data_IF_322433299182
#
_entry.id   IF_322433299182
#
_cell.length_a   1.000
_cell.length_b   1.000
_cell.length_c   1.000
_cell.angle_alpha   90.00
_cell.angle_beta   90.00
_cell.angle_gamma   90.00
#
_symmetry.space_group_name_H-M   'P 1'
#
loop_
_entity.id
_entity.type
_entity.pdbx_description
1 polymer ?
#
# COMPACT_ATOMS: atom_id res chain seq x y z
N UNK A 1 32.50 -4.48 -0.62
CA UNK A 1 31.62 -4.75 1.12
C UNK A 1 32.15 -5.94 1.69
N UNK A 2 32.32 -5.79 3.19
CA UNK A 2 32.92 -6.92 3.76
C UNK A 2 31.95 -8.03 4.29
N UNK A 3 32.28 -9.12 4.30
CA UNK A 3 31.90 -10.36 4.37
C UNK A 3 30.39 -10.70 5.46
N UNK A 4 30.43 -9.39 6.37
CA UNK A 4 29.61 -8.80 7.50
C UNK A 4 28.70 -8.16 7.61
N UNK A 5 28.48 -6.90 6.42
CA UNK A 5 28.19 -6.02 5.49
C UNK A 5 27.13 -6.36 4.83
N UNK A 6 25.92 -5.79 4.22
CA UNK A 6 25.05 -6.12 2.68
C UNK A 6 24.34 -4.83 2.73
N UNK A 7 24.59 -4.12 2.08
CA UNK A 7 23.51 -3.06 1.04
C UNK A 7 22.53 -3.33 -0.33
N UNK A 8 21.58 -2.50 0.12
CA UNK A 8 20.88 -2.74 -1.06
C UNK A 8 20.36 -1.35 -1.32
N UNK A 9 19.91 -0.88 -2.87
CA UNK A 9 19.35 0.16 -3.33
C UNK A 9 18.28 -0.28 -4.20
N UNK A 10 17.33 0.15 -4.40
CA UNK A 10 16.30 0.16 -5.64
C UNK A 10 15.12 1.39 -5.50
N UNK A 11 14.00 0.91 -6.44
CA UNK A 11 13.35 1.72 -6.98
C UNK A 11 12.15 1.10 -7.72
N UNK A 12 10.42 0.92 -6.57
CA UNK A 12 10.00 0.59 -7.15
C UNK A 12 8.59 0.99 -7.10
N UNK A 13 7.37 1.09 -7.48
CA UNK A 13 5.82 1.41 -6.82
C UNK A 13 5.40 0.73 -5.83
N UNK A 14 5.39 2.00 -5.10
CA UNK A 14 5.06 1.82 -3.38
C UNK A 14 2.97 1.13 -3.40
N UNK A 15 2.28 1.80 -4.56
CA UNK A 15 1.10 1.93 -4.59
C UNK A 15 0.94 2.29 -6.48
N UNK A 16 -0.73 1.62 -6.70
CA UNK A 16 -1.06 2.32 -7.93
C UNK A 16 -2.57 2.24 -7.56
N UNK A 17 -3.05 3.22 -8.12
CA UNK A 17 -4.61 3.33 -8.19
C UNK A 17 -5.24 3.23 -9.56
N UNK A 18 -6.60 2.41 -10.16
CA UNK A 18 -6.28 2.82 -11.43
C UNK A 18 -7.75 2.11 -11.24
N UNK A 19 -9.16 2.86 -11.45
CA UNK A 19 -9.78 2.52 -11.37
C UNK A 19 -11.28 3.61 -12.39
N UNK A 20 -12.24 2.84 -12.63
CA UNK A 20 -13.64 3.68 -13.23
C UNK A 20 -14.55 2.85 -13.18
N UNK A 21 -15.80 3.28 -12.55
CA UNK A 21 -16.84 2.65 -12.19
C UNK A 21 -18.11 3.77 -12.50
N UNK A 22 -18.60 3.18 -13.23
CA UNK A 22 -20.06 4.11 -13.39
C UNK A 22 -21.44 3.35 -13.34
N UNK A 23 -22.38 4.34 -12.72
CA UNK A 23 -23.51 3.53 -12.26
C UNK A 23 -24.62 4.51 -12.98
N UNK A 24 -25.78 3.90 -13.53
CA UNK A 24 -27.01 4.94 -14.22
C UNK A 24 -28.17 4.74 -13.25
N UNK A 25 -29.10 5.43 -12.48
CA UNK A 25 -30.20 5.32 -11.84
C UNK A 25 -31.26 6.28 -12.55
N UNK A 26 -32.56 5.72 -11.89
CA UNK A 26 -33.30 6.60 -12.40
C UNK A 26 -34.84 6.70 -10.88
N UNK A 27 -34.61 7.77 -10.92
CA UNK A 27 -35.58 8.30 -9.40
C UNK A 27 -36.88 7.88 -9.50
N UNK A 28 -37.53 7.55 -8.42
CA UNK A 28 -39.30 7.33 -8.42
C UNK A 28 -39.92 8.38 -9.16
N UNK A 29 -39.20 9.80 -9.26
CA UNK A 29 -40.06 10.71 -9.98
C UNK A 29 -39.70 10.65 -11.46
N UNK A 30 -38.55 9.72 -12.20
CA UNK A 30 -38.51 9.29 -13.48
C UNK A 30 -37.10 10.37 -13.56
N UNK A 31 -36.76 10.74 -12.75
CA UNK A 31 -35.05 11.85 -13.50
C UNK A 31 -33.85 10.69 -13.34
N UNK A 32 -33.17 10.62 -14.49
CA UNK A 32 -32.06 9.73 -14.84
C UNK A 32 -31.00 10.79 -14.26
N UNK A 33 -30.55 9.54 -13.62
CA UNK A 33 -28.88 10.38 -13.25
C UNK A 33 -27.88 9.33 -13.68
N UNK A 34 -26.93 9.77 -13.66
CA UNK A 34 -25.63 8.63 -14.00
C UNK A 34 -24.45 9.56 -12.76
N UNK A 35 -23.68 8.51 -12.29
CA UNK A 35 -22.77 8.86 -11.01
C UNK A 35 -21.53 8.15 -11.66
N UNK A 36 -20.02 8.95 -11.35
CA UNK A 36 -18.89 8.29 -12.13
C UNK A 36 -17.77 7.86 -10.96
N UNK A 37 -17.73 7.25 -10.64
CA UNK A 37 -16.20 7.46 -9.66
C UNK A 37 -14.89 6.76 -10.38
N UNK A 38 -13.79 7.45 -10.09
CA UNK A 38 -12.46 7.36 -11.12
C UNK A 38 -11.15 7.77 -10.03
N UNK A 39 -10.67 6.84 -9.81
CA UNK A 39 -8.99 7.05 -9.45
C UNK A 39 -8.07 6.98 -10.25
N UNK A 40 -7.31 7.72 -9.75
CA UNK A 40 -5.89 7.20 -11.13
C UNK A 40 -4.67 7.80 -10.08
N UNK A 41 -3.45 7.48 -10.49
CA UNK A 41 -2.26 7.46 -9.90
C UNK A 41 -1.52 6.74 -9.20
N UNK A 42 -0.44 6.85 -8.22
CA UNK A 42 0.34 6.30 -7.04
C UNK A 42 0.99 6.28 -6.79
N UNK A 43 1.73 5.82 -5.79
CA UNK A 43 3.00 6.73 -5.28
C UNK A 43 4.75 5.50 -5.39
N UNK A 44 5.60 5.88 -6.03
CA UNK A 44 6.96 5.40 -5.76
C UNK A 44 7.50 5.80 -5.31
N UNK A 45 8.11 4.38 -5.07
CA UNK A 45 9.76 4.46 -3.60
C UNK A 45 10.85 4.14 -3.52
N UNK A 46 11.86 5.45 -3.64
CA UNK A 46 12.98 4.63 -3.66
C UNK A 46 13.89 4.18 -2.16
N UNK A 47 14.30 3.64 -1.91
CA UNK A 47 15.12 2.92 -1.04
C UNK A 47 16.42 2.55 -0.94
N UNK A 48 17.12 2.40 0.52
CA UNK A 48 19.16 2.47 0.51
C UNK A 48 18.12 1.70 2.05
N UNK A 49 19.03 0.45 1.67
CA UNK A 49 19.06 -0.75 2.99
C UNK A 49 20.39 -1.12 3.27
N UNK A 50 20.40 -1.54 4.58
CA UNK A 50 21.83 -1.59 5.22
C UNK A 50 21.71 -2.67 5.98
N UNK A 51 22.39 -4.04 6.35
CA UNK A 51 22.32 -5.03 6.80
C UNK A 51 23.67 -5.49 7.29
N UNK A 52 24.03 -5.68 8.66
CA UNK A 52 25.53 -6.08 9.42
C UNK A 52 25.18 -7.22 10.34
N UNK A 53 26.22 -8.22 10.13
CA UNK A 53 26.26 -9.31 11.19
C UNK A 53 26.39 -9.07 12.27
N UNK A 54 25.97 -8.85 13.26
CA UNK A 54 26.12 -8.11 14.80
C UNK A 54 27.24 -9.84 15.13
N UNK A 55 26.10 -10.75 15.21
CA UNK A 55 26.35 -12.56 15.73
C UNK A 55 26.98 -13.05 14.33
N UNK A 56 27.49 -14.26 14.78
CA UNK A 56 27.68 -15.43 13.57
C UNK A 56 26.32 -15.86 13.09
N UNK A 57 25.25 -15.98 14.15
CA UNK A 57 23.63 -16.19 13.48
C UNK A 57 23.18 -15.27 13.45
N UNK A 58 23.29 -13.48 14.02
CA UNK A 58 22.14 -12.79 14.20
C UNK A 58 22.50 -11.39 12.51
N UNK A 59 21.58 -10.89 12.53
CA UNK A 59 22.10 -9.83 11.11
C UNK A 59 20.83 -9.10 11.51
N UNK A 60 21.08 -7.97 11.89
CA UNK A 60 20.28 -6.47 11.65
C UNK A 60 20.20 -6.26 10.50
N UNK A 61 19.16 -5.44 9.70
CA UNK A 61 19.28 -4.33 9.32
C UNK A 61 18.26 -3.03 9.07
N UNK A 62 18.76 -2.18 8.58
CA UNK A 62 17.48 -0.93 8.65
C UNK A 62 17.40 -0.55 6.98
N UNK A 63 16.20 -0.34 6.57
CA UNK A 63 16.01 0.11 5.30
C UNK A 63 15.19 1.99 5.12
N UNK A 64 15.86 2.97 4.80
CA UNK A 64 15.05 3.65 4.85
C UNK A 64 14.86 4.23 2.98
N UNK A 65 13.67 4.82 3.18
CA UNK A 65 12.83 4.48 1.76
C UNK A 65 12.37 5.74 2.29
N UNK A 66 11.96 6.50 1.05
CA UNK A 66 12.10 7.96 0.26
C UNK A 66 10.92 7.54 -0.87
N UNK A 67 9.18 8.20 -0.46
CA UNK A 67 8.47 8.17 -1.16
C UNK A 67 7.76 9.54 -1.87
N UNK A 68 7.10 9.55 -3.06
CA UNK A 68 6.28 10.66 -3.50
C UNK A 68 4.96 9.94 -4.79
N UNK A 69 4.69 10.86 -4.70
CA UNK A 69 3.21 10.67 -6.21
C UNK A 69 2.30 11.35 -5.77
N UNK A 70 1.47 10.82 -6.60
CA UNK A 70 0.16 11.66 -6.34
C UNK A 70 -0.83 11.02 -6.60
N UNK A 71 -2.26 10.77 -5.79
CA UNK A 71 -3.16 10.25 -6.26
C UNK A 71 -4.38 11.20 -6.25
N UNK A 72 -4.90 10.99 -7.17
CA UNK A 72 -6.09 11.20 -7.67
C UNK A 72 -7.20 11.09 -8.15
N UNK A 73 -9.22 11.18 -7.50
CA UNK A 73 -9.83 10.56 -6.68
C UNK A 73 -10.86 12.00 -7.45
N UNK A 74 -11.80 11.06 -8.68
CA UNK A 74 -13.23 12.08 -9.15
C UNK A 74 -14.28 11.23 -9.21
N UNK A 75 -14.82 11.83 -8.62
CA UNK A 75 -16.70 11.76 -8.16
C UNK A 75 -17.01 12.29 -8.97
N UNK A 76 -18.26 12.15 -9.42
CA UNK A 76 -18.98 13.19 -10.44
C UNK A 76 -20.44 12.00 -10.20
N UNK A 77 -21.67 13.23 -10.63
CA UNK A 77 -22.74 13.19 -10.91
C UNK A 77 -23.54 13.96 -11.76
N UNK A 78 -24.05 13.50 -12.77
CA UNK A 78 -24.85 13.76 -14.30
C UNK A 78 -26.32 13.61 -14.11
N UNK A 79 -26.42 14.62 -15.17
CA UNK A 79 -28.40 14.52 -15.20
C UNK A 79 -28.61 14.34 -16.80
N UNK A 80 -27.89 13.32 -17.38
CA UNK A 80 -28.34 13.49 -18.75
C UNK A 80 -29.74 14.03 -19.56
N UNK A 81 -29.60 14.56 -20.40
CA UNK A 81 -31.47 14.93 -20.85
C UNK A 81 -32.53 15.86 -19.89
N UNK A 82 -31.33 16.84 -18.98
CA UNK A 82 -32.32 17.77 -18.48
C UNK A 82 -31.34 19.02 -18.27
N UNK A 83 -31.57 20.25 -18.37
CA UNK A 83 -31.02 21.17 -17.70
C UNK A 83 -31.18 22.27 -16.72
N UNK A 84 -32.20 21.61 -16.04
CA UNK A 84 -33.07 21.59 -14.34
C UNK A 84 -32.25 21.63 -13.81
N UNK A 85 -30.81 20.54 -13.71
CA UNK A 85 -30.25 20.21 -12.89
C UNK A 85 -29.04 20.41 -13.23
N UNK A 86 -28.22 21.05 -12.58
CA UNK A 86 -26.53 21.22 -12.74
C UNK A 86 -25.88 19.73 -12.44
N UNK A 87 -24.70 19.23 -13.25
CA UNK A 87 -23.93 18.43 -12.85
C UNK A 87 -22.63 18.73 -11.68
N UNK A 88 -22.56 17.92 -11.41
CA UNK A 88 -21.37 17.92 -10.22
C UNK A 88 -20.17 17.10 -9.88
N UNK A 89 -19.22 17.32 -9.93
CA UNK A 89 -17.50 16.55 -10.24
C UNK A 89 -17.15 17.22 -9.08
N UNK A 90 -16.11 16.37 -8.07
CA UNK A 90 -15.63 16.61 -7.45
C UNK A 90 -14.33 15.88 -7.79
N UNK A 91 -13.44 16.64 -7.72
CA UNK A 91 -11.45 15.96 -7.79
C UNK A 91 -11.23 16.27 -6.53
N UNK A 92 -10.29 15.13 -6.33
CA UNK A 92 -9.25 15.17 -5.12
C UNK A 92 -8.24 14.55 -5.33
N UNK A 93 -7.19 16.14 -5.45
CA UNK A 93 -5.74 15.44 -5.32
C UNK A 93 -4.92 15.26 -4.16
N UNK A 94 -4.09 14.26 -3.67
CA UNK A 94 -3.69 14.19 -2.37
C UNK A 94 -2.37 13.82 -2.89
N UNK A 95 -1.53 14.39 -2.58
CA UNK A 95 -0.18 14.91 -3.53
C UNK A 95 1.03 14.36 -1.95
N UNK A 96 1.53 13.47 -2.04
CA UNK A 96 2.85 12.73 -0.89
C UNK A 96 4.21 12.78 -0.97
N UNK A 97 5.00 13.40 -0.32
CA UNK A 97 6.09 13.43 -0.41
C UNK A 97 6.66 12.88 1.05
N UNK A 98 6.98 12.05 1.24
CA UNK A 98 7.88 11.70 2.93
C UNK A 98 8.79 10.50 2.83
N UNK A 99 8.91 10.08 3.73
CA UNK A 99 10.10 9.00 4.13
C UNK A 99 9.60 8.20 5.10
N UNK A 100 10.22 6.67 4.58
CA UNK A 100 9.45 5.51 5.87
C UNK A 100 10.64 4.76 6.30
N UNK A 101 10.97 4.25 7.41
CA UNK A 101 11.80 3.67 8.16
C UNK A 101 11.60 2.34 8.06
N UNK A 102 12.08 1.09 8.18
CA UNK A 102 11.71 -0.40 8.19
C UNK A 102 13.18 -1.15 9.12
N UNK A 103 12.83 -1.85 10.57
CA UNK A 103 13.65 -2.19 10.91
C UNK A 103 14.05 -3.82 10.61
N UNK A 104 14.69 -4.64 11.05
CA UNK A 104 14.57 -5.86 10.68
C UNK A 104 15.67 -6.83 11.70
N UNK A 105 15.36 -7.88 12.18
CA UNK A 105 16.40 -8.54 12.68
C UNK A 105 15.90 -9.93 12.02
N UNK A 106 17.10 -11.07 12.26
CA UNK A 106 17.31 -11.94 11.47
C UNK A 106 18.40 -12.84 12.43
N UNK A 107 17.97 -13.98 13.20
CA UNK A 107 18.22 -15.39 13.63
C UNK A 107 18.55 -16.42 12.87
N UNK A 108 19.78 -16.97 12.63
CA UNK A 108 19.85 -18.38 11.46
C UNK A 108 20.55 -19.01 12.36
N UNK A 109 20.04 -20.15 12.90
CA UNK A 109 20.81 -21.52 13.76
C UNK A 109 20.68 -22.98 12.85
N UNK A 110 21.76 -23.13 12.81
CA UNK A 110 22.46 -24.60 12.51
C UNK A 110 21.64 -25.34 13.18
N UNK A 111 20.65 -26.30 12.66
CA UNK A 111 19.93 -27.89 13.81
C UNK A 111 21.04 -28.86 13.92
N UNK A 112 21.37 -29.43 12.31
CA UNK A 112 22.24 -30.42 12.15
C UNK A 112 23.09 -29.87 11.01
N UNK A 113 23.78 -30.55 10.60
CA UNK A 113 24.39 -30.35 8.89
C UNK A 113 24.04 -29.98 7.81
N UNK A 114 22.82 -31.14 8.15
CA UNK A 114 22.04 -30.69 6.60
C UNK A 114 20.49 -29.81 7.18
N UNK A 115 20.70 -29.29 8.38
CA UNK A 115 19.12 -28.64 8.17
C UNK A 115 19.71 -27.76 9.27
N UNK A 116 18.99 -26.05 8.84
CA UNK A 116 18.93 -25.29 9.58
C UNK A 116 17.13 -24.16 9.27
N UNK A 117 17.51 -23.41 10.59
CA UNK A 117 16.20 -22.53 10.94
C UNK A 117 16.43 -21.14 10.60
N UNK A 118 15.86 -20.27 10.36
CA UNK A 118 16.02 -18.49 10.40
C UNK A 118 14.32 -18.44 10.68
N UNK A 119 14.64 -17.57 11.70
CA UNK A 119 13.83 -16.67 12.38
C UNK A 119 13.58 -15.28 11.72
N UNK A 120 13.33 -14.92 11.49
CA UNK A 120 13.03 -13.19 11.38
C UNK A 120 11.76 -12.30 11.39
N UNK A 121 11.85 -11.00 12.04
CA UNK A 121 11.12 -10.05 12.74
C UNK A 121 11.58 -8.82 11.97
N UNK A 122 10.50 -7.77 11.72
CA UNK A 122 10.50 -6.45 11.26
C UNK A 122 9.89 -5.75 11.60
N UNK A 123 9.71 -4.58 11.76
CA UNK A 123 8.86 -3.48 12.17
C UNK A 123 9.19 -2.45 11.65
N UNK A 124 8.00 -1.60 11.42
CA UNK A 124 8.15 0.01 10.73
C UNK A 124 7.52 0.39 11.67
N UNK A 125 7.47 1.87 12.05
CA UNK A 125 6.75 2.72 13.08
C UNK A 125 6.33 3.59 12.19
N UNK A 126 4.90 3.77 12.83
CA UNK A 126 3.69 4.63 12.86
C UNK A 126 4.37 6.10 12.43
N UNK A 127 3.73 6.75 11.27
CA UNK A 127 4.48 7.77 10.67
C UNK A 127 3.53 8.57 9.94
N UNK A 128 3.20 10.04 10.26
CA UNK A 128 2.41 10.96 9.73
C UNK A 128 3.52 11.02 8.71
N UNK A 129 2.51 11.19 7.43
CA UNK A 129 2.89 12.08 5.86
C UNK A 129 2.61 13.13 5.89
N UNK A 130 3.82 14.01 5.41
CA UNK A 130 3.75 14.98 4.71
C UNK A 130 3.07 15.16 3.39
N UNK A 131 1.63 15.57 3.42
CA UNK A 131 0.98 15.45 2.07
C UNK A 131 0.05 17.33 2.32
N UNK A 132 -0.19 16.99 0.78
CA UNK A 132 -0.94 18.17 0.36
C UNK A 132 -2.45 17.24 -0.58
N UNK A 133 -3.46 18.37 0.18
CA UNK A 133 -4.84 18.11 -0.16
C UNK A 133 -5.38 19.04 -0.83
N UNK A 134 -5.87 18.70 -2.20
CA UNK A 134 -6.60 19.88 -2.79
C UNK A 134 -7.92 19.33 -3.16
N UNK A 135 -8.78 19.67 -2.82
CA UNK A 135 -10.53 19.59 -3.40
C UNK A 135 -10.93 20.56 -4.76
N UNK A 136 -11.27 20.04 -5.62
CA UNK A 136 -11.77 21.14 -6.69
C UNK A 136 -13.31 20.24 -6.70
N UNK A 137 -14.39 21.47 -6.71
CA UNK A 137 -15.50 21.20 -6.88
C UNK A 137 -16.09 22.25 -8.03
N UNK A 138 -16.62 21.06 -8.97
CA UNK A 138 -16.92 21.87 -10.52
C UNK A 138 -18.46 21.70 -10.16
N UNK A 139 -19.56 22.72 -10.58
CA UNK A 139 -20.79 22.73 -10.38
C UNK A 139 -21.52 23.61 -11.77
N UNK A 140 -22.02 22.58 -12.79
CA UNK A 140 -22.70 23.63 -13.47
C UNK A 140 -23.32 23.03 -14.69
N UNK A 141 -24.40 23.54 -15.29
CA UNK A 141 -25.48 22.65 -16.22
C UNK A 141 -24.85 21.65 -17.48
N UNK A 142 -25.44 20.53 -17.20
CA UNK A 142 -24.64 19.50 -18.29
C UNK A 142 -24.14 19.64 -19.69
N UNK A 143 -25.37 21.22 -20.01
CA UNK A 143 -24.98 21.76 -21.37
C UNK A 143 -24.35 22.99 -21.32
N UNK A 144 -23.45 23.32 -20.90
CA UNK A 144 -22.92 24.64 -20.83
C UNK A 144 -21.82 23.77 -20.28
N UNK A 145 -20.02 24.71 -21.22
CA UNK A 145 -18.97 23.92 -20.87
C UNK A 145 -18.13 25.33 -19.87
N UNK A 146 -19.49 26.14 -18.79
CA UNK A 146 -18.67 26.74 -17.89
C UNK A 146 -19.18 26.55 -16.52
N UNK A 147 -18.56 25.69 -15.81
CA UNK A 147 -19.32 25.25 -14.73
C UNK A 147 -18.32 26.38 -13.43
N UNK A 148 -18.84 26.86 -12.89
CA UNK A 148 -18.38 26.80 -11.28
C UNK A 148 -17.61 26.06 -10.66
N UNK A 149 -15.78 26.85 -10.72
CA UNK A 149 -14.76 25.75 -10.14
C UNK A 149 -14.87 26.50 -8.33
N UNK A 150 -14.66 25.24 -7.36
CA UNK A 150 -14.21 25.92 -5.97
C UNK A 150 -12.84 24.82 -6.11
N UNK A 151 -12.14 25.19 -5.58
CA UNK A 151 -10.43 25.01 -4.82
C UNK A 151 -10.09 25.06 -3.78
N UNK A 152 -10.10 24.16 -2.82
CA UNK A 152 -9.67 24.23 -1.53
C UNK A 152 -8.86 23.76 -1.12
N UNK A 153 -7.60 23.78 -0.37
CA UNK A 153 -6.64 22.99 0.00
C UNK A 153 -7.03 22.83 1.53
N UNK A 154 -6.86 21.91 1.61
CA UNK A 154 -7.36 21.33 3.00
C UNK A 154 -6.58 20.74 3.97
N UNK A 155 -5.98 20.48 5.05
CA UNK A 155 -5.34 19.88 6.22
C UNK A 155 -6.53 18.67 5.70
N UNK A 156 -5.14 17.88 5.30
CA UNK A 156 -5.72 16.11 5.92
C UNK A 156 -4.31 15.96 6.48
N UNK A 157 -4.59 14.51 7.35
CA UNK A 157 -3.78 13.87 7.92
C UNK A 157 -3.93 12.31 7.61
N UNK A 158 -2.76 12.24 7.16
CA UNK A 158 -2.93 10.38 6.42
C UNK A 158 -1.50 10.46 7.50
N UNK A 159 -1.34 8.79 7.42
CA UNK A 159 -0.59 8.16 9.08
C UNK A 159 -0.19 6.89 8.15
N UNK A 160 0.61 6.59 7.86
CA UNK A 160 0.69 5.13 8.10
C UNK A 160 0.98 4.17 9.56
N UNK A 161 0.77 3.01 9.49
CA UNK A 161 0.60 2.29 10.72
C UNK A 161 1.94 1.47 11.14
N UNK A 162 1.58 1.82 12.69
CA UNK A 162 2.70 0.30 13.45
C UNK A 162 2.60 -0.90 12.42
N UNK A 163 3.92 -1.25 11.85
CA UNK A 163 3.67 -2.59 10.98
C UNK A 163 4.83 -3.76 11.76
N UNK A 164 4.19 -4.75 11.93
CA UNK A 164 5.07 -5.99 12.92
C UNK A 164 4.69 -7.54 12.13
N UNK A 165 5.96 -7.92 11.57
CA UNK A 165 6.08 -9.26 10.77
C UNK A 165 7.02 -10.01 11.64
N UNK A 166 6.53 -11.23 11.85
CA UNK A 166 7.72 -12.47 11.91
C UNK A 166 7.47 -13.57 11.37
N UNK A 167 8.65 -14.25 10.35
CA UNK A 167 8.46 -15.51 9.71
C UNK A 167 9.29 -16.45 10.38
N UNK A 168 9.47 -17.50 10.29
CA UNK A 168 10.19 -18.26 10.15
C UNK A 168 10.50 -19.73 8.84
N UNK A 169 11.85 -19.53 8.61
CA UNK A 169 12.36 -20.75 6.94
C UNK A 169 12.97 -21.71 7.75
N UNK A 170 12.48 -22.86 7.29
CA UNK A 170 13.31 -24.04 7.36
C UNK A 170 13.75 -24.64 6.43
N UNK A 171 14.97 -24.87 6.30
CA UNK A 171 15.65 -25.69 5.20
C UNK A 171 16.42 -26.67 6.03
N UNK A 172 15.95 -27.63 4.37
CA UNK A 172 16.83 -29.40 5.49
C UNK A 172 17.21 -29.74 3.98
N UNK A 173 18.68 -30.26 3.54
CA UNK A 173 19.40 -30.94 2.92
C UNK A 173 19.78 -29.65 1.35
N UNK A 174 19.09 -28.40 1.29
CA UNK A 174 19.11 -27.88 0.18
C UNK A 174 18.20 -28.18 -0.42
N UNK A 175 17.21 -29.05 -0.24
CA UNK A 175 16.13 -29.64 -1.31
C UNK A 175 14.98 -29.14 -0.89
N UNK A 176 14.27 -29.15 0.32
CA UNK A 176 13.63 -28.70 1.43
C UNK A 176 13.16 -27.67 2.05
N UNK A 177 12.20 -26.42 1.54
CA UNK A 177 12.80 -25.20 2.56
C UNK A 177 11.22 -25.00 2.41
N UNK A 178 10.64 -24.57 3.56
CA UNK A 178 9.48 -24.15 4.02
C UNK A 178 9.44 -23.26 4.80
N UNK A 179 8.46 -22.52 5.03
CA UNK A 179 8.22 -20.96 5.55
C UNK A 179 7.41 -20.63 6.11
N UNK A 180 7.23 -19.64 7.21
CA UNK A 180 5.76 -19.11 6.89
C UNK A 180 5.87 -17.63 7.75
N UNK A 181 5.05 -16.59 7.53
CA UNK A 181 5.07 -15.31 7.98
C UNK A 181 3.65 -14.86 8.39
N UNK A 182 3.73 -13.82 9.49
CA UNK A 182 2.45 -13.22 9.85
C UNK A 182 2.92 -11.91 9.97
N UNK A 183 1.85 -11.20 9.30
CA UNK A 183 2.27 -9.85 9.71
C UNK A 183 1.03 -9.52 10.19
N UNK A 184 0.97 -7.95 10.86
CA UNK A 184 0.27 -7.08 11.49
C UNK A 184 0.20 -5.68 10.67
N UNK A 185 -0.82 -4.93 10.56
CA UNK A 185 -0.41 -3.27 9.81
C UNK A 185 -1.79 -2.92 11.05
N UNK A 186 -1.36 -1.99 11.91
CA UNK A 186 -2.49 -1.66 12.98
C UNK A 186 -2.93 -0.02 12.54
N UNK A 187 -3.68 -0.31 11.10
CA UNK A 187 -4.73 0.49 10.68
C UNK A 187 -5.63 1.37 11.42
N UNK A 188 -5.87 0.46 12.42
CA UNK A 188 -7.11 1.13 13.47
C UNK A 188 -6.64 2.13 14.49
N UNK A 189 -5.19 2.07 14.68
CA UNK A 189 -4.84 3.11 15.28
C UNK A 189 -4.38 4.68 14.70
N UNK A 190 -4.75 4.25 13.10
CA UNK A 190 -4.16 5.55 12.54
C UNK A 190 -5.56 6.68 12.62
N UNK A 191 -5.35 8.01 12.19
CA UNK A 191 -5.76 9.11 11.88
C UNK A 191 -5.55 8.84 10.61
N UNK A 192 -7.00 9.37 9.87
CA UNK A 192 -7.23 9.31 8.24
C UNK A 192 -8.11 10.37 7.78
N UNK A 193 -8.55 11.01 7.53
CA UNK A 193 -9.50 12.15 7.60
C UNK A 193 -8.68 13.44 7.01
N UNK A 194 -10.09 14.57 6.35
CA UNK A 194 -9.39 15.56 5.88
C UNK A 194 -10.54 16.74 7.00
N UNK A 195 -10.01 17.59 6.83
CA UNK A 195 -11.12 18.41 8.17
C UNK A 195 -10.13 19.90 7.57
N UNK A 196 -11.29 20.80 7.42
CA UNK A 196 -10.85 22.30 7.34
C UNK A 196 -11.36 22.67 8.64
N UNK A 197 -10.18 23.77 8.58
CA UNK A 197 -10.65 24.50 10.10
C UNK A 197 -11.19 25.85 9.63
N UNK A 198 -11.04 26.22 8.53
CA UNK A 198 -11.72 27.53 7.72
C UNK A 198 -13.24 27.25 7.54
N UNK A 199 -13.60 28.84 8.52
CA UNK A 199 -15.40 28.47 8.47
C UNK A 199 -16.35 29.23 7.33
N UNK A 200 -14.92 29.46 6.45
CA UNK A 200 -15.44 30.00 4.88
C UNK A 200 -15.43 28.57 3.77
N UNK A 201 -14.92 27.48 3.94
CA UNK A 201 -15.08 26.28 3.63
C UNK A 201 -16.28 25.21 3.72
N UNK A 202 -16.85 24.58 3.10
CA UNK A 202 -17.86 24.42 3.33
C UNK A 202 -17.75 22.94 3.71
N UNK A 203 -18.60 22.92 5.20
CA UNK A 203 -18.12 21.61 5.90
C UNK A 203 -18.79 20.04 5.32
N UNK A 204 -18.86 20.01 3.73
CA UNK A 204 -19.33 18.92 3.37
C UNK A 204 -18.12 17.97 3.41
N UNK A 205 -16.71 19.11 3.55
CA UNK A 205 -15.38 18.20 3.06
C UNK A 205 -14.78 17.89 3.99
N UNK A 206 -15.48 17.44 5.10
CA UNK A 206 -14.78 16.95 6.34
C UNK A 206 -15.54 15.65 6.11
N UNK A 207 -14.19 14.51 5.94
CA UNK A 207 -13.85 13.39 5.68
C UNK A 207 -13.17 12.70 6.96
N UNK A 208 -13.92 11.83 7.55
CA UNK A 208 -13.16 10.69 8.83
C UNK A 208 -13.27 9.47 8.03
N UNK A 209 -12.01 8.86 8.18
CA UNK A 209 -12.17 7.08 8.04
C UNK A 209 -11.90 6.49 9.27
N UNK A 210 -12.52 5.51 9.44
CA UNK A 210 -11.93 4.46 10.13
C UNK A 210 -11.47 2.94 9.69
N UNK A 211 -10.35 2.60 9.80
CA UNK A 211 -9.93 1.48 9.26
C UNK A 211 -9.51 0.39 10.43
N UNK A 212 -9.85 -0.95 9.77
CA UNK A 212 -9.54 -1.99 10.16
C UNK A 212 -8.15 -2.29 10.10
N UNK A 213 -7.90 -3.57 11.08
CA UNK A 213 -6.26 -3.45 11.03
C UNK A 213 -6.56 -5.01 10.16
N UNK A 214 -5.18 -4.73 9.45
CA UNK A 214 -4.79 -5.50 8.49
C UNK A 214 -3.86 -6.74 8.83
N UNK A 215 -4.35 -8.45 8.78
CA UNK A 215 -3.84 -9.12 9.39
C UNK A 215 -3.16 -9.96 8.04
N UNK A 216 -2.00 -10.39 7.51
CA UNK A 216 -1.80 -11.45 6.41
C UNK A 216 -0.98 -12.49 7.56
N UNK A 217 -1.35 -13.76 6.88
CA UNK A 217 -0.43 -15.05 7.08
C UNK A 217 -0.06 -15.69 5.85
N UNK A 218 0.99 -16.11 5.42
CA UNK A 218 1.41 -16.52 4.42
C UNK A 218 2.22 -17.80 5.12
N UNK A 219 1.89 -18.85 3.64
CA UNK A 219 3.01 -20.29 3.93
C UNK A 219 3.46 -20.63 2.80
N UNK A 220 4.62 -21.32 2.93
CA UNK A 220 4.97 -22.00 1.38
C UNK A 220 6.00 -23.05 1.76
N UNK A 221 6.01 -23.45 0.61
CA UNK A 221 6.76 -24.82 1.08
C UNK A 221 7.61 -25.01 -0.71
N UNK A 222 8.78 -25.40 -0.54
CA UNK A 222 9.81 -25.41 -2.05
C UNK A 222 10.65 -26.97 -1.91
N UNK A 223 10.89 -27.77 -3.36
CA UNK A 223 11.07 -29.25 -3.10
C UNK A 223 11.77 -28.97 -4.17
N UNK A 224 13.22 -29.64 -4.14
CA UNK A 224 13.90 -29.85 -5.13
C UNK A 224 14.17 -31.44 -4.77
N UNK A 225 13.61 -32.95 -6.07
CA UNK A 225 14.11 -33.94 -5.73
C UNK A 225 15.56 -34.59 -5.59
N UNK A 226 16.48 -33.91 -6.69
CA UNK A 226 17.69 -34.52 -6.39
C UNK A 226 18.47 -33.01 -7.44
N UNK A 227 19.60 -32.38 -6.37
CA UNK A 227 20.68 -31.50 -6.94
C UNK A 227 21.32 -31.74 -8.32
N UNK A 228 21.84 -33.30 -8.38
CA UNK A 228 22.44 -33.85 -8.77
C UNK A 228 22.32 -34.76 -9.87
N UNK A 229 20.86 -35.13 -9.85
CA UNK A 229 20.46 -36.20 -10.89
C UNK A 229 20.56 -35.98 -12.24
N UNK A 230 20.88 -37.25 -13.14
CA UNK A 230 20.85 -36.81 -14.57
C UNK A 230 19.31 -36.32 -15.48
N UNK A 231 18.51 -36.80 -14.57
CA UNK A 231 16.62 -36.61 -14.99
C UNK A 231 16.63 -35.23 -14.75
N UNK A 232 15.61 -34.45 -15.97
CA UNK A 232 15.28 -33.12 -15.72
C UNK A 232 14.13 -33.46 -14.76
N UNK A 233 13.52 -34.03 -14.43
CA UNK A 233 12.42 -33.91 -13.41
C UNK A 233 12.75 -33.70 -12.29
N UNK A 234 14.36 -34.15 -12.07
CA UNK A 234 15.10 -34.24 -10.64
C UNK A 234 14.96 -33.23 -10.03
N UNK A 235 15.46 -32.02 -11.31
CA UNK A 235 16.30 -30.75 -10.66
C UNK A 235 14.54 -29.91 -11.04
N UNK A 236 13.60 -30.21 -11.40
CA UNK A 236 12.30 -29.45 -11.46
C UNK A 236 12.29 -28.75 -10.07
N UNK A 237 12.18 -27.49 -9.25
CA UNK A 237 11.60 -26.70 -8.37
C UNK A 237 10.04 -27.43 -8.15
N UNK A 238 9.39 -27.91 -6.99
CA UNK A 238 8.07 -27.98 -7.20
C UNK A 238 7.77 -26.85 -5.69
N UNK A 239 6.94 -25.91 -5.96
CA UNK A 239 6.61 -24.88 -5.16
C UNK A 239 4.98 -24.63 -5.13
N UNK A 240 4.57 -24.57 -3.81
CA UNK A 240 3.51 -24.62 -3.29
C UNK A 240 3.06 -23.26 -2.61
N UNK A 241 2.19 -22.62 -2.14
CA UNK A 241 2.17 -21.13 -1.35
C UNK A 241 0.84 -20.81 -1.29
N UNK A 242 0.12 -20.69 -0.21
CA UNK A 242 -0.96 -20.01 0.45
C UNK A 242 -1.11 -18.28 1.23
N UNK A 243 -1.95 -17.85 1.19
CA UNK A 243 -1.90 -16.51 1.46
C UNK A 243 -3.29 -16.72 2.29
N UNK A 244 -3.82 -15.94 3.62
CA UNK A 244 -4.49 -15.13 3.92
C UNK A 244 -4.53 -13.95 4.56
#
# INVERSE_FOLDING_TARGET
LAPWMAMSVGLLPYSNVGYTVSDSQTTDNGLAYSRSFTGDGGLHQMYVGAGVKVLKNLSVGVNASYFWGDITRTRGMFYPGTSSYDSYQRKMVTSISDYKLDFGAQYTQALTKKSSLTIGAVYSPKHKLNNDYTSIVIMGASSSSYGTEYKDVLDATFELPNTFGVGFTYNYDKRLTVGADYSLQQWSKTNFGVVTSDENVRQDFNETFTYCDRTKISVGAEYIPNLIGRSYFAHIKYRLGAYY
#
